data_IF_059937466208
#
_entry.id   IF_059937466208
#
_cell.length_a   1.000
_cell.length_b   1.000
_cell.length_c   1.000
_cell.angle_alpha   90.00
_cell.angle_beta   90.00
_cell.angle_gamma   90.00
#
_symmetry.space_group_name_H-M   'P 1'
#
loop_
_entity.id
_entity.type
_entity.pdbx_description
1 polymer ?
#
# COMPACT_ATOMS: atom_id res chain seq x y z
N UNK A 1 5.24 15.19 -6.71
CA UNK A 1 4.97 14.20 -7.58
C UNK A 1 4.89 15.09 -8.70
N UNK A 2 4.70 16.05 -8.92
CA UNK A 2 4.93 17.14 -10.17
C UNK A 2 6.17 17.21 -10.78
N UNK A 3 7.49 17.06 -10.25
CA UNK A 3 8.95 17.56 -10.98
C UNK A 3 8.88 15.70 -11.21
N UNK A 4 8.74 14.66 -10.77
CA UNK A 4 8.94 13.51 -11.01
C UNK A 4 8.98 12.61 -12.65
N UNK A 5 7.45 13.11 -12.86
CA UNK A 5 6.91 13.29 -14.30
C UNK A 5 7.57 14.29 -15.01
N UNK A 6 8.11 15.47 -14.82
CA UNK A 6 9.00 16.23 -15.77
C UNK A 6 10.08 15.66 -16.12
N UNK A 7 10.73 15.30 -14.96
CA UNK A 7 12.53 14.19 -14.81
C UNK A 7 12.19 12.81 -16.07
N UNK A 8 11.55 12.05 -16.03
CA UNK A 8 10.58 11.36 -16.52
C UNK A 8 10.57 11.04 -17.90
N UNK A 9 9.68 12.22 -18.40
CA UNK A 9 9.54 12.82 -19.87
C UNK A 9 10.69 13.10 -20.42
N UNK A 10 11.73 14.06 -19.64
CA UNK A 10 12.87 14.60 -20.54
C UNK A 10 13.81 13.32 -20.50
N UNK A 11 13.90 12.49 -19.64
CA UNK A 11 14.78 10.90 -19.66
C UNK A 11 13.91 10.16 -21.10
N UNK A 12 12.82 10.16 -21.11
CA UNK A 12 12.21 9.45 -22.39
C UNK A 12 12.67 10.10 -23.74
N UNK A 13 12.46 11.62 -23.76
CA UNK A 13 12.91 12.22 -24.67
C UNK A 13 14.27 12.05 -25.22
N UNK A 14 15.07 12.34 -24.11
CA UNK A 14 16.71 11.91 -24.72
C UNK A 14 16.95 10.37 -25.45
N UNK A 15 16.20 9.74 -24.67
CA UNK A 15 16.37 8.45 -25.09
C UNK A 15 15.72 7.90 -26.60
N UNK A 16 14.98 8.52 -27.03
CA UNK A 16 14.52 8.89 -28.29
C UNK A 16 15.29 9.15 -29.22
N UNK A 17 15.93 10.75 -28.62
CA UNK A 17 16.79 11.36 -29.79
C UNK A 17 18.14 10.34 -29.45
N UNK A 18 18.55 9.76 -28.65
CA UNK A 18 19.92 9.04 -28.84
C UNK A 18 19.84 7.62 -29.43
N UNK A 19 18.45 7.53 -29.61
CA UNK A 19 18.08 5.89 -30.24
C UNK A 19 17.78 6.62 -31.81
N UNK A 20 17.13 7.35 -32.33
CA UNK A 20 17.35 7.94 -33.60
C UNK A 20 18.48 8.59 -33.67
N UNK A 21 19.45 8.72 -33.48
CA UNK A 21 20.58 9.63 -34.00
C UNK A 21 21.47 7.96 -34.27
N UNK A 22 21.40 7.01 -32.95
CA UNK A 22 22.11 5.58 -33.22
C UNK A 22 21.32 5.05 -34.94
N UNK A 23 20.43 4.89 -34.93
CA UNK A 23 19.42 4.58 -36.23
C UNK A 23 20.09 5.30 -37.38
N UNK A 24 20.40 6.86 -37.37
CA UNK A 24 20.81 7.04 -38.49
C UNK A 24 22.07 6.94 -38.83
N UNK A 25 23.27 6.62 -38.00
CA UNK A 25 24.50 6.40 -38.20
C UNK A 25 24.60 4.80 -38.47
N UNK A 26 23.98 3.86 -37.61
CA UNK A 26 23.55 3.08 -38.27
C UNK A 26 23.17 2.48 -40.08
N UNK A 27 22.46 3.37 -40.54
CA UNK A 27 22.43 3.30 -42.00
C UNK A 27 22.86 3.35 -43.33
N UNK A 28 24.10 4.24 -42.44
CA UNK A 28 24.97 4.56 -43.45
C UNK A 28 26.28 3.73 -43.56
N UNK A 29 25.69 1.66 -42.91
CA UNK A 29 26.36 0.32 -43.02
C UNK A 29 25.85 0.18 -44.29
N UNK A 30 26.86 0.30 -45.90
CA UNK A 30 26.39 -0.71 -47.15
C UNK A 30 27.08 -1.83 -46.57
N UNK A 31 26.05 -2.99 -47.16
CA UNK A 31 26.92 -3.75 -47.01
C UNK A 31 27.70 -4.44 -47.79
N UNK A 32 28.98 -4.51 -47.53
CA UNK A 32 30.07 -4.91 -48.19
C UNK A 32 29.91 -6.34 -48.78
N UNK A 33 30.16 -6.82 -50.03
CA UNK A 33 29.57 -8.09 -50.24
C UNK A 33 31.40 -8.68 -50.02
N UNK A 34 30.99 -10.20 -49.23
CA UNK A 34 32.55 -10.81 -49.02
C UNK A 34 32.77 -11.53 -49.86
N UNK A 35 33.87 -11.66 -51.12
CA UNK A 35 34.18 -12.45 -51.91
C UNK A 35 35.00 -13.49 -51.35
N UNK A 36 35.83 -14.51 -51.61
CA UNK A 36 36.69 -15.70 -51.08
C UNK A 36 37.78 -15.16 -52.13
N UNK A 37 39.02 -15.15 -52.07
CA UNK A 37 40.38 -15.25 -51.95
C UNK A 37 40.33 -15.92 -53.38
N UNK A 38 39.87 -16.81 -53.92
CA UNK A 38 39.90 -17.53 -54.88
C UNK A 38 39.08 -16.81 -56.24
N UNK A 39 37.57 -16.04 -55.37
CA UNK A 39 37.06 -15.21 -56.58
C UNK A 39 37.80 -13.58 -57.11
N UNK A 40 38.52 -13.32 -56.12
CA UNK A 40 39.32 -12.03 -55.95
C UNK A 40 40.48 -12.36 -56.79
N UNK A 41 41.21 -13.73 -56.73
CA UNK A 41 42.55 -13.98 -57.91
C UNK A 41 41.76 -14.10 -59.37
N UNK A 42 40.29 -14.69 -59.72
CA UNK A 42 40.20 -14.30 -61.12
C UNK A 42 39.48 -13.45 -61.32
N UNK A 43 39.34 -12.39 -60.63
CA UNK A 43 38.49 -10.78 -61.16
C UNK A 43 39.92 -10.08 -61.13
N UNK A 44 40.91 -10.12 -60.58
CA UNK A 44 42.47 -9.36 -60.71
C UNK A 44 42.71 -9.94 -62.25
N UNK A 45 42.55 -11.64 -62.67
CA UNK A 45 43.25 -12.00 -63.68
C UNK A 45 42.18 -11.53 -65.04
N UNK A 46 41.48 -11.19 -64.63
CA UNK A 46 40.23 -10.88 -65.60
C UNK A 46 40.62 -8.94 -65.39
N UNK A 47 41.53 -8.65 -64.81
CA UNK A 47 41.43 -6.81 -65.12
C UNK A 47 40.24 -5.82 -64.29
N UNK A 48 39.29 -6.62 -63.72
CA UNK A 48 38.34 -6.14 -63.35
C UNK A 48 38.68 -5.04 -61.52
N UNK A 49 39.75 -5.00 -61.14
CA UNK A 49 40.11 -4.55 -60.03
C UNK A 49 41.36 -3.31 -60.06
N UNK A 50 40.81 -2.62 -58.95
CA UNK A 50 41.82 -0.70 -59.65
C UNK A 50 42.56 -1.11 -58.07
N UNK A 51 41.94 -1.01 -57.05
CA UNK A 51 43.06 -0.85 -55.68
C UNK A 51 42.52 -1.79 -54.61
N UNK A 52 43.54 -2.43 -54.12
CA UNK A 52 43.45 -3.44 -52.89
C UNK A 52 44.00 -2.65 -51.67
N UNK A 53 43.63 -2.29 -50.47
CA UNK A 53 43.99 -2.00 -49.37
C UNK A 53 43.80 -3.34 -48.43
N UNK A 54 45.09 -3.03 -47.84
CA UNK A 54 44.97 -4.38 -46.94
C UNK A 54 44.94 -3.22 -45.24
N UNK A 55 44.49 -3.95 -44.23
CA UNK A 55 44.29 -3.15 -43.41
C UNK A 55 44.46 -5.23 -42.35
N UNK A 56 45.89 -5.14 -41.72
CA UNK A 56 46.00 -6.36 -41.29
C UNK A 56 45.74 -7.65 -42.23
N UNK A 57 44.62 -8.39 -41.40
CA UNK A 57 44.06 -9.47 -42.25
C UNK A 57 43.02 -9.42 -43.29
N UNK A 58 42.06 -8.38 -43.87
CA UNK A 58 41.17 -7.70 -44.26
C UNK A 58 41.63 -6.95 -45.48
N UNK A 59 41.20 -7.25 -46.62
CA UNK A 59 41.24 -6.78 -47.90
C UNK A 59 40.59 -6.14 -48.53
N UNK A 60 40.01 -4.85 -48.58
CA UNK A 60 39.22 -3.74 -49.05
C UNK A 60 39.64 -3.78 -50.66
N UNK A 61 38.64 -4.28 -51.53
CA UNK A 61 38.21 -4.48 -53.01
C UNK A 61 37.95 -3.08 -53.45
N UNK A 62 38.89 -2.22 -54.43
CA UNK A 62 37.88 -1.12 -55.19
C UNK A 62 37.94 -1.62 -56.31
N UNK A 63 36.90 -2.27 -56.87
CA UNK A 63 36.92 -2.81 -58.52
C UNK A 63 36.68 -0.88 -59.43
N UNK A 64 37.13 -1.35 -61.11
CA UNK A 64 36.69 -0.60 -61.86
C UNK A 64 35.44 -0.11 -61.90
N UNK A 65 34.48 -0.36 -61.48
CA UNK A 65 33.06 0.02 -61.20
C UNK A 65 32.44 0.42 -60.20
N UNK A 66 33.50 1.15 -59.28
CA UNK A 66 33.23 1.53 -58.30
C UNK A 66 32.38 0.70 -57.29
N UNK A 67 32.71 -0.08 -57.52
CA UNK A 67 32.17 -1.14 -55.89
C UNK A 67 33.05 -1.90 -55.21
N UNK A 68 32.43 -1.63 -53.82
CA UNK A 68 33.62 -2.15 -53.12
C UNK A 68 33.24 -3.16 -52.73
N UNK A 69 34.51 -4.72 -52.09
CA UNK A 69 34.08 -5.81 -52.22
C UNK A 69 35.37 -5.84 -50.95
N UNK A 70 34.83 -7.10 -49.92
CA UNK A 70 35.78 -7.11 -48.52
C UNK A 70 36.42 -9.03 -49.06
N UNK A 71 37.42 -9.57 -48.99
CA UNK A 71 38.14 -10.89 -48.66
C UNK A 71 39.09 -10.82 -47.37
N UNK A 72 40.08 -11.93 -47.38
CA UNK A 72 40.58 -11.79 -45.84
C UNK A 72 41.96 -13.26 -46.36
N UNK A 73 42.77 -12.46 -46.28
CA UNK A 73 44.12 -13.05 -46.04
C UNK A 73 44.45 -13.94 -44.90
N UNK A 74 45.62 -14.70 -45.50
CA UNK A 74 46.19 -15.80 -44.81
C UNK A 74 47.53 -14.95 -43.57
N UNK A 75 46.97 -15.04 -42.21
CA UNK A 75 47.91 -13.94 -41.22
C UNK A 75 48.57 -13.57 -41.31
N UNK A 76 50.01 -14.81 -41.45
CA UNK A 76 51.27 -14.86 -41.95
C UNK A 76 51.75 -14.59 -42.84
N UNK A 77 50.99 -14.85 -44.47
CA UNK A 77 51.21 -14.54 -45.20
C UNK A 77 51.49 -12.98 -45.94
N UNK A 78 52.23 -12.77 -47.31
CA UNK A 78 52.44 -11.06 -47.17
C UNK A 78 51.46 -11.34 -48.48
N UNK A 79 50.71 -10.18 -48.68
CA UNK A 79 49.30 -10.58 -50.25
C UNK A 79 50.01 -10.76 -50.88
N UNK A 80 51.59 -10.39 -51.52
CA UNK A 80 51.98 -10.45 -52.98
C UNK A 80 52.64 -11.84 -52.96
N UNK A 81 52.52 -12.77 -52.05
CA UNK A 81 52.74 -14.07 -52.20
C UNK A 81 51.86 -15.25 -51.98
N UNK A 82 50.65 -14.53 -50.71
CA UNK A 82 49.39 -15.50 -51.32
C UNK A 82 48.56 -15.21 -52.71
N UNK A 83 48.44 -14.10 -53.43
CA UNK A 83 48.36 -13.72 -54.80
C UNK A 83 48.72 -14.52 -55.91
N UNK A 84 50.24 -14.47 -55.33
CA UNK A 84 50.94 -15.74 -56.39
C UNK A 84 50.60 -16.94 -55.91
N UNK A 85 50.67 -17.75 -54.84
CA UNK A 85 50.43 -18.69 -55.00
C UNK A 85 48.87 -19.40 -55.58
N UNK A 86 48.23 -18.66 -55.42
CA UNK A 86 46.84 -19.16 -56.00
C UNK A 86 46.85 -18.58 -57.30
N UNK A 87 48.00 -18.59 -58.32
CA UNK A 87 47.96 -18.19 -59.87
C UNK A 87 47.80 -17.08 -60.84
N UNK A 88 48.18 -15.80 -59.67
CA UNK A 88 47.62 -14.89 -60.08
C UNK A 88 48.38 -14.37 -61.54
N UNK A 89 48.71 -13.47 -62.42
CA UNK A 89 49.51 -13.19 -63.50
C UNK A 89 50.22 -12.15 -62.96
N UNK A 90 51.76 -12.00 -63.29
CA UNK A 90 52.45 -11.17 -62.52
C UNK A 90 52.52 -9.51 -63.23
N UNK A 91 52.11 -9.38 -64.50
CA UNK A 91 52.07 -8.32 -64.77
C UNK A 91 50.57 -7.55 -64.58
N UNK A 92 49.48 -8.49 -64.56
CA UNK A 92 47.98 -7.60 -64.27
C UNK A 92 48.02 -7.02 -62.94
N UNK A 93 49.31 -8.14 -61.38
CA UNK A 93 49.20 -7.70 -60.59
C UNK A 93 50.27 -5.95 -60.03
N UNK A 94 50.93 -5.85 -61.61
CA UNK A 94 51.92 -4.46 -61.04
C UNK A 94 50.92 -3.37 -61.81
N UNK A 95 49.88 -3.61 -62.39
CA UNK A 95 48.86 -2.87 -62.73
C UNK A 95 47.30 -2.66 -61.31
N UNK A 96 47.57 -3.00 -60.26
CA UNK A 96 46.81 -2.51 -59.28
C UNK A 96 47.84 -1.88 -58.16
N UNK A 97 47.00 -1.05 -57.77
CA UNK A 97 47.57 -0.33 -56.79
C UNK A 97 47.49 -0.69 -55.54
N UNK A 98 48.30 -1.31 -54.80
CA UNK A 98 48.21 -1.88 -53.62
C UNK A 98 48.85 -0.63 -52.11
N UNK A 99 47.87 -0.29 -51.21
CA UNK A 99 48.31 0.51 -50.57
C UNK A 99 48.16 -0.75 -48.96
N UNK A 100 49.58 -0.47 -48.30
CA UNK A 100 48.96 -1.07 -47.06
C UNK A 100 48.88 -0.06 -45.89
N UNK A 101 47.83 -0.02 -45.09
CA UNK A 101 47.67 0.72 -44.27
C UNK A 101 46.90 0.29 -42.60
N UNK A 102 48.36 0.56 -42.11
CA UNK A 102 48.32 0.11 -40.92
C UNK A 102 46.97 0.60 -40.09
N UNK A 103 46.14 -0.04 -39.54
CA UNK A 103 45.35 0.38 -38.96
C UNK A 103 45.36 1.86 -37.85
N UNK A 104 45.39 3.08 -37.65
CA UNK A 104 45.75 3.68 -37.50
C UNK A 104 45.06 3.83 -36.03
N UNK A 105 45.91 3.89 -35.29
CA UNK A 105 45.20 3.59 -33.57
C UNK A 105 44.64 4.34 -33.15
N UNK A 106 44.52 5.81 -32.90
CA UNK A 106 43.46 6.65 -32.73
C UNK A 106 41.90 6.04 -33.20
N UNK A 107 41.76 6.16 -34.53
CA UNK A 107 40.57 5.56 -35.14
C UNK A 107 40.00 3.94 -34.52
N UNK A 108 41.31 2.97 -34.56
CA UNK A 108 40.73 1.31 -33.72
C UNK A 108 40.58 1.79 -32.70
N UNK A 109 41.01 2.78 -31.71
CA UNK A 109 41.00 3.25 -30.10
C UNK A 109 39.31 3.88 -30.05
N UNK A 110 39.34 4.64 -30.76
CA UNK A 110 37.70 5.21 -30.79
C UNK A 110 36.95 4.28 -30.98
N UNK A 111 36.81 3.33 -32.00
CA UNK A 111 35.85 2.47 -32.50
C UNK A 111 35.91 1.23 -31.66
N UNK A 112 36.77 0.81 -30.36
CA UNK A 112 37.30 -0.28 -29.26
C UNK A 112 36.54 0.57 -27.95
N UNK A 113 36.55 1.76 -27.45
CA UNK A 113 36.63 2.13 -26.13
C UNK A 113 35.43 2.96 -26.60
N UNK A 114 34.97 3.47 -27.31
CA UNK A 114 33.63 4.89 -27.41
C UNK A 114 32.55 4.01 -26.93
N UNK A 115 32.54 2.45 -27.85
CA UNK A 115 30.85 1.62 -27.31
C UNK A 115 30.73 1.34 -25.73
N UNK A 116 32.31 1.36 -24.50
CA UNK A 116 32.39 0.55 -23.60
C UNK A 116 32.22 1.81 -22.87
N UNK A 117 32.91 3.13 -23.60
CA UNK A 117 33.16 4.31 -22.01
C UNK A 117 31.28 4.96 -22.52
N UNK A 118 30.87 5.44 -23.09
CA UNK A 118 29.77 5.93 -23.60
C UNK A 118 28.68 5.39 -22.29
N UNK A 119 28.28 4.22 -22.49
CA UNK A 119 27.23 3.44 -21.78
C UNK A 119 27.89 4.13 -20.28
N UNK A 120 28.98 3.95 -19.77
CA UNK A 120 29.72 4.06 -18.51
C UNK A 120 29.33 5.79 -17.95
N UNK A 121 29.97 6.31 -18.74
CA UNK A 121 29.62 7.93 -18.44
C UNK A 121 28.10 8.00 -18.67
N UNK A 122 27.51 7.25 -19.75
CA UNK A 122 25.85 7.89 -19.71
C UNK A 122 25.19 6.92 -17.64
N UNK A 123 25.17 6.09 -17.30
CA UNK A 123 25.32 5.84 -16.23
C UNK A 123 25.80 6.68 -14.96
N UNK A 124 26.89 6.90 -15.29
CA UNK A 124 27.91 7.68 -14.54
C UNK A 124 27.17 9.73 -14.27
N UNK A 125 26.84 9.64 -15.37
CA UNK A 125 26.20 11.33 -15.24
C UNK A 125 24.52 10.85 -15.12
N UNK A 126 24.15 9.92 -14.91
CA UNK A 126 22.80 9.72 -14.60
C UNK A 126 22.35 9.05 -12.84
N UNK A 127 23.79 8.48 -12.41
CA UNK A 127 24.06 8.69 -10.59
C UNK A 127 24.26 9.56 -10.26
N UNK A 128 24.85 10.71 -11.14
CA UNK A 128 25.21 11.86 -10.39
C UNK A 128 23.78 13.06 -10.29
N UNK A 129 23.62 12.60 -11.63
CA UNK A 129 22.35 14.18 -11.88
C UNK A 129 20.94 13.61 -10.60
N UNK A 130 20.95 12.06 -10.50
CA UNK A 130 19.78 11.33 -9.84
C UNK A 130 20.12 11.86 -8.34
N UNK A 131 21.31 11.72 -7.93
CA UNK A 131 22.06 12.10 -7.00
C UNK A 131 21.92 13.77 -6.21
N UNK A 132 21.98 14.02 -7.42
CA UNK A 132 21.88 15.78 -7.16
C UNK A 132 19.99 15.86 -6.92
N UNK A 133 19.33 15.24 -7.04
CA UNK A 133 17.52 15.44 -7.17
C UNK A 133 17.47 14.67 -5.83
N UNK A 134 18.12 13.43 -5.56
CA UNK A 134 17.86 12.82 -4.28
C UNK A 134 18.53 13.65 -2.72
N UNK A 135 19.45 14.20 -2.81
CA UNK A 135 20.12 15.40 -1.83
C UNK A 135 18.89 16.18 -1.45
N UNK A 136 17.79 16.68 -2.03
CA UNK A 136 16.85 17.35 -1.84
C UNK A 136 15.60 16.64 -1.48
N UNK A 137 14.94 15.36 -1.15
CA UNK A 137 14.31 14.77 -1.25
C UNK A 137 13.94 13.58 -0.67
N UNK A 138 15.03 12.84 -0.36
CA UNK A 138 15.61 11.60 0.17
C UNK A 138 16.26 11.02 1.45
N UNK A 139 16.56 12.28 2.38
CA UNK A 139 17.35 11.74 3.77
C UNK A 139 16.55 11.42 4.09
N UNK A 140 15.04 10.95 3.82
CA UNK A 140 13.79 10.33 5.24
C UNK A 140 13.81 9.19 5.15
N UNK A 141 14.74 8.20 4.65
CA UNK A 141 14.61 6.33 4.47
C UNK A 141 15.73 6.14 5.54
N UNK A 142 16.55 6.55 5.65
CA UNK A 142 17.52 6.14 6.45
C UNK A 142 17.07 6.49 7.71
N UNK A 143 16.64 7.44 8.27
CA UNK A 143 15.97 8.15 9.30
C UNK A 143 15.37 7.38 10.70
N UNK A 144 15.13 5.66 10.44
CA UNK A 144 14.04 4.84 10.92
C UNK A 144 14.56 4.49 12.38
N UNK A 145 15.63 5.22 13.17
CA UNK A 145 15.83 5.10 14.78
C UNK A 145 17.17 6.35 15.20
N UNK A 146 16.32 7.71 14.46
CA UNK A 146 17.42 9.07 15.17
C UNK A 146 16.22 10.17 14.76
N UNK A 147 16.28 10.42 16.28
CA UNK A 147 14.75 11.51 16.53
C UNK A 147 15.97 12.94 16.39
N UNK A 148 15.62 13.53 15.26
CA UNK A 148 16.26 14.46 15.12
C UNK A 148 15.56 16.14 14.97
N UNK A 149 15.90 16.61 15.86
CA UNK A 149 15.28 18.11 15.66
C UNK A 149 14.89 18.88 14.66
N UNK A 150 13.74 19.07 14.55
CA UNK A 150 12.97 19.70 12.99
C UNK A 150 13.74 21.17 13.00
N UNK A 151 14.81 21.65 11.86
CA UNK A 151 14.80 22.92 11.90
C UNK A 151 13.58 23.43 10.87
N UNK A 152 13.45 24.30 11.54
CA UNK A 152 12.11 24.81 10.66
C UNK A 152 13.21 26.08 9.97
N UNK A 153 13.29 25.30 8.76
CA UNK A 153 13.40 26.65 7.42
C UNK A 153 11.91 27.56 7.28
N UNK A 154 12.70 28.87 6.88
CA UNK A 154 11.46 29.70 6.86
C UNK A 154 10.53 29.85 5.38
N UNK A 155 10.84 28.73 4.67
CA UNK A 155 9.32 28.05 3.25
C UNK A 155 8.83 27.62 4.10
N UNK A 156 8.48 26.73 5.03
CA UNK A 156 7.63 26.15 6.21
C UNK A 156 6.89 27.36 7.18
N UNK A 157 6.74 28.58 6.66
CA UNK A 157 5.79 29.55 7.43
C UNK A 157 4.49 29.76 6.91
N UNK A 158 3.90 28.97 6.18
CA UNK A 158 2.93 29.35 5.32
C UNK A 158 1.63 28.31 6.16
N UNK A 159 2.24 27.02 6.58
CA UNK A 159 1.06 26.59 7.99
C UNK A 159 1.53 27.24 9.47
N UNK A 160 1.76 28.49 9.39
CA UNK A 160 1.74 28.66 11.35
C UNK A 160 0.56 28.37 11.36
N UNK A 161 -0.04 27.37 12.34
CA UNK A 161 -1.44 27.08 13.10
C UNK A 161 -1.02 28.03 14.41
N UNK A 162 -2.12 28.93 14.67
CA UNK A 162 -2.23 30.10 15.71
C UNK A 162 -2.95 29.24 16.57
N UNK A 163 -3.37 29.93 17.92
CA UNK A 163 -4.25 29.77 19.10
C UNK A 163 -5.20 30.02 19.00
N UNK A 164 -6.05 30.84 17.52
CA UNK A 164 -7.10 31.43 17.01
C UNK A 164 -7.96 30.54 16.29
N UNK A 165 -6.79 29.69 15.72
CA UNK A 165 -7.70 28.63 14.71
C UNK A 165 -7.87 26.90 15.42
N UNK A 166 -7.53 26.92 16.67
CA UNK A 166 -7.64 25.73 17.80
C UNK A 166 -9.23 26.03 18.30
N UNK A 167 -10.11 25.48 18.32
CA UNK A 167 -11.48 25.66 19.00
C UNK A 167 -11.74 25.02 20.48
N UNK A 168 -12.12 25.38 20.92
CA UNK A 168 -12.39 25.41 22.53
C UNK A 168 -11.14 25.44 23.54
N UNK A 169 -11.15 24.84 24.29
CA UNK A 169 -9.99 24.59 25.58
C UNK A 169 -9.29 26.13 26.04
N UNK A 170 -10.13 26.53 26.79
CA UNK A 170 -9.85 28.61 27.03
C UNK A 170 -9.29 27.77 27.97
N UNK A 171 -9.44 27.32 29.38
CA UNK A 171 -7.91 27.23 30.29
C UNK A 171 -6.65 27.46 29.66
N UNK A 172 -6.62 25.86 28.87
CA UNK A 172 -5.91 25.21 28.46
C UNK A 172 -4.82 26.24 27.07
N UNK A 173 -5.70 27.01 26.60
CA UNK A 173 -4.93 28.54 25.60
C UNK A 173 -4.77 29.01 26.55
N UNK A 174 -4.79 29.71 27.48
CA UNK A 174 -4.72 30.93 28.70
C UNK A 174 -3.28 30.22 29.15
N UNK A 175 -3.45 28.85 30.13
CA UNK A 175 -1.94 28.24 30.30
C UNK A 175 -0.94 28.23 29.20
N UNK A 176 -1.49 27.67 27.86
CA UNK A 176 -0.47 27.83 26.80
C UNK A 176 0.04 28.89 26.58
N UNK A 177 -1.06 30.21 26.71
CA UNK A 177 -0.07 31.65 26.02
C UNK A 177 0.86 32.40 27.57
N UNK A 178 0.56 32.17 28.85
CA UNK A 178 1.63 32.30 29.85
C UNK A 178 2.80 31.87 29.66
N UNK A 179 2.80 30.35 29.62
CA UNK A 179 3.76 29.73 28.25
C UNK A 179 4.81 29.90 27.48
N UNK A 180 4.29 30.49 26.17
CA UNK A 180 4.63 31.33 25.47
C UNK A 180 5.19 32.58 25.79
N UNK A 181 4.26 33.33 26.69
CA UNK A 181 4.85 34.94 27.30
C UNK A 181 6.09 34.75 27.94
N UNK A 182 6.08 33.84 28.76
CA UNK A 182 7.11 33.17 29.44
C UNK A 182 8.75 32.91 28.58
N UNK A 183 8.14 32.19 27.30
CA UNK A 183 9.47 31.88 26.29
C UNK A 183 9.62 33.23 25.82
N UNK A 184 9.17 34.46 25.11
CA UNK A 184 9.39 35.24 24.76
C UNK A 184 10.05 36.06 25.27
N UNK A 185 9.98 35.65 26.88
CA UNK A 185 10.16 38.04 27.96
C UNK A 185 10.81 36.95 28.85
N UNK A 186 11.92 35.92 28.62
CA UNK A 186 12.38 35.01 30.14
C UNK A 186 13.01 36.00 31.08
N UNK A 187 13.64 37.04 30.56
CA UNK A 187 13.93 38.10 31.76
C UNK A 187 13.21 38.57 33.05
N UNK A 188 12.06 38.87 32.48
CA UNK A 188 10.91 39.18 32.98
C UNK A 188 10.52 38.42 33.96
N UNK A 189 10.73 37.20 34.13
CA UNK A 189 10.56 36.11 34.53
C UNK A 189 11.46 35.66 35.67
N UNK A 190 12.15 35.49 34.63
CA UNK A 190 13.75 34.74 35.75
C UNK A 190 13.90 36.13 36.89
N UNK A 191 13.44 37.62 36.51
CA UNK A 191 13.86 38.67 37.61
C UNK A 191 12.87 38.19 39.04
N UNK A 192 12.13 37.62 38.89
CA UNK A 192 11.07 37.08 39.93
C UNK A 192 11.37 35.80 40.38
N UNK A 193 12.47 35.43 39.77
CA UNK A 193 13.31 33.62 40.43
C UNK A 193 12.59 32.39 39.77
N UNK A 194 11.46 32.59 38.63
CA UNK A 194 10.41 31.64 38.33
C UNK A 194 11.65 30.90 36.97
N UNK A 195 11.33 29.17 37.19
CA UNK A 195 12.15 28.38 36.61
C UNK A 195 12.08 28.63 35.15
N UNK A 196 12.42 27.58 34.29
CA UNK A 196 12.25 27.83 33.27
C UNK A 196 11.28 25.97 32.52
N UNK A 197 10.25 26.23 32.25
CA UNK A 197 9.46 24.70 31.96
C UNK A 197 10.47 24.34 31.23
N UNK A 198 10.80 22.67 31.17
CA UNK A 198 11.49 21.96 30.31
C UNK A 198 10.49 21.26 29.33
N UNK A 199 9.03 21.43 29.23
CA UNK A 199 7.79 20.80 28.30
C UNK A 199 6.54 20.81 28.59
N UNK A 200 5.69 20.42 28.46
CA UNK A 200 4.02 20.63 28.40
C UNK A 200 4.04 18.85 28.12
N UNK A 201 3.24 18.94 29.29
CA UNK A 201 2.76 16.92 28.99
C UNK A 201 0.99 17.51 28.79
N UNK A 202 0.51 16.97 27.50
CA UNK A 202 -1.03 17.43 27.28
C UNK A 202 -1.57 16.16 27.74
N UNK A 203 -2.73 16.67 28.55
CA UNK A 203 -3.46 15.31 29.60
C UNK A 203 -5.03 16.29 28.99
N UNK A 204 -5.72 14.87 28.78
CA UNK A 204 -7.19 15.23 28.47
C UNK A 204 -7.77 14.25 29.48
N UNK A 205 -9.17 14.07 29.84
CA UNK A 205 -10.27 13.88 30.20
C UNK A 205 -10.60 12.75 29.04
N UNK A 206 -10.70 11.50 29.23
CA UNK A 206 -11.91 11.17 28.44
C UNK A 206 -12.97 11.35 27.80
N UNK A 207 -13.15 12.00 26.44
CA UNK A 207 -14.79 12.65 26.28
C UNK A 207 -14.59 13.77 25.40
N UNK A 208 -13.08 14.10 25.91
CA UNK A 208 -12.85 15.75 24.70
C UNK A 208 -13.44 15.33 23.28
N UNK A 209 -14.58 15.35 23.14
CA UNK A 209 -14.85 16.05 21.53
C UNK A 209 -14.82 14.57 20.47
N UNK A 210 -14.05 13.57 21.65
CA UNK A 210 -14.44 12.27 20.28
C UNK A 210 -15.41 11.14 20.56
N UNK A 211 -16.82 11.62 20.22
CA UNK A 211 -17.89 10.96 20.27
C UNK A 211 -18.19 10.04 18.83
N UNK A 212 -19.77 9.44 19.07
CA UNK A 212 -20.46 8.89 18.26
C UNK A 212 -21.50 9.11 18.48
N UNK A 213 -22.32 8.59 17.48
CA UNK A 213 -23.81 9.01 17.64
C UNK A 213 -24.87 8.33 18.47
N UNK A 214 -25.85 8.59 19.44
CA UNK A 214 -26.36 7.89 20.10
C UNK A 214 -27.00 6.69 19.80
N UNK A 215 -27.59 6.71 17.96
CA UNK A 215 -27.69 5.46 18.03
C UNK A 215 -26.47 4.07 17.55
N UNK A 216 -25.47 4.74 17.58
CA UNK A 216 -24.09 3.89 17.31
C UNK A 216 -24.38 2.48 18.13
N UNK A 217 -24.52 1.32 17.26
CA UNK A 217 -24.70 0.19 18.39
C UNK A 217 -22.95 -0.90 18.73
N UNK A 218 -23.12 -0.60 19.81
CA UNK A 218 -22.10 -1.41 20.93
C UNK A 218 -22.63 -2.60 20.97
N UNK A 219 -21.48 -3.63 20.95
CA UNK A 219 -21.29 -5.06 21.38
C UNK A 219 -20.95 -4.85 22.54
N UNK A 220 -22.05 -5.54 23.85
CA UNK A 220 -21.78 -5.69 25.34
C UNK A 220 -21.72 -7.17 25.85
N UNK A 221 -21.80 -7.02 27.13
CA UNK A 221 -21.49 -8.30 27.72
C UNK A 221 -23.05 -8.37 28.08
N UNK A 222 -24.51 -7.90 27.98
CA UNK A 222 -25.20 -7.64 27.83
C UNK A 222 -26.01 -7.52 26.15
N UNK A 223 -25.56 -8.21 25.00
CA UNK A 223 -25.73 -7.78 23.93
C UNK A 223 -25.68 -7.06 23.03
N UNK A 224 -25.99 -6.37 21.64
CA UNK A 224 -25.81 -5.26 21.76
C UNK A 224 -26.64 -4.05 21.80
N UNK A 225 -26.35 -3.33 22.15
CA UNK A 225 -27.11 -1.87 22.87
C UNK A 225 -26.73 -0.67 21.86
N UNK A 226 -27.62 0.78 21.61
CA UNK A 226 -27.04 1.72 20.90
C UNK A 226 -26.48 2.11 22.66
N UNK A 227 -25.21 3.06 21.90
CA UNK A 227 -24.94 3.59 22.94
C UNK A 227 -25.81 4.88 24.04
N UNK A 228 -26.53 5.53 23.38
CA UNK A 228 -27.59 6.31 24.30
C UNK A 228 -28.28 5.55 25.45
N UNK A 229 -28.20 3.99 24.98
CA UNK A 229 -29.20 3.34 26.21
C UNK A 229 -28.26 2.40 27.07
N UNK A 230 -27.10 3.09 27.02
CA UNK A 230 -26.23 2.47 28.05
C UNK A 230 -26.78 2.60 29.33
N UNK A 231 -27.25 4.16 30.22
CA UNK A 231 -27.97 4.02 31.15
C UNK A 231 -29.20 3.30 31.38
N UNK A 232 -29.66 2.87 30.83
CA UNK A 232 -30.87 1.58 30.77
C UNK A 232 -30.81 0.48 31.21
N UNK A 233 -29.48 -0.01 30.54
CA UNK A 233 -29.06 -1.43 30.95
C UNK A 233 -28.21 -1.71 32.15
N UNK A 234 -27.00 -0.34 32.03
CA UNK A 234 -26.02 -0.36 33.31
C UNK A 234 -26.08 1.10 34.06
N UNK A 235 -25.86 0.65 35.36
CA UNK A 235 -24.93 1.83 35.86
C UNK A 235 -24.58 2.74 35.87
N UNK A 236 -24.86 4.37 35.68
CA UNK A 236 -23.59 5.26 35.40
C UNK A 236 -24.04 6.16 36.47
N UNK A 237 -23.13 6.43 36.94
CA UNK A 237 -22.98 7.65 38.28
C UNK A 237 -22.68 8.94 37.82
N UNK A 238 -23.07 9.57 38.40
CA UNK A 238 -23.33 11.35 38.35
C UNK A 238 -22.00 11.44 38.09
N UNK A 239 -20.95 10.87 38.27
CA UNK A 239 -19.65 11.54 37.43
C UNK A 239 -19.27 10.90 36.57
N UNK A 240 -20.20 10.17 36.00
CA UNK A 240 -20.10 9.42 34.88
C UNK A 240 -19.32 7.81 34.36
N UNK A 241 -19.01 7.36 36.05
CA UNK A 241 -18.42 6.42 35.87
C UNK A 241 -19.66 5.24 35.72
N UNK A 242 -19.15 4.44 35.01
CA UNK A 242 -20.57 3.03 34.24
C UNK A 242 -19.43 1.71 35.33
N UNK A 243 -20.75 1.16 35.64
CA UNK A 243 -20.14 -0.16 36.19
C UNK A 243 -20.55 -1.41 35.54
N UNK A 244 -19.80 -2.38 35.24
CA UNK A 244 -19.88 -3.60 34.71
C UNK A 244 -20.15 -3.50 33.22
N UNK A 245 -20.20 -2.71 32.69
CA UNK A 245 -20.39 -2.54 31.15
C UNK A 245 -19.07 -3.01 30.25
N UNK A 246 -18.79 -4.46 29.83
CA UNK A 246 -17.87 -4.92 29.10
C UNK A 246 -18.38 -4.51 27.82
N UNK A 247 -16.98 -3.88 26.91
CA UNK A 247 -17.35 -3.83 25.43
C UNK A 247 -16.30 -4.76 24.19
N UNK A 248 -16.45 -5.07 23.20
CA UNK A 248 -15.57 -5.67 22.30
C UNK A 248 -14.51 -4.11 21.68
N UNK A 249 -13.48 -4.61 22.04
CA UNK A 249 -12.64 -3.59 21.51
C UNK A 249 -11.53 -4.45 20.67
N UNK A 250 -10.99 -3.65 19.56
CA UNK A 250 -10.13 -4.70 18.68
C UNK A 250 -8.46 -3.86 19.09
N UNK A 251 -7.52 -4.75 19.06
CA UNK A 251 -6.07 -4.02 19.21
C UNK A 251 -5.46 -4.00 17.67
N UNK A 252 -5.10 -2.92 17.38
CA UNK A 252 -4.73 -2.29 16.14
C UNK A 252 -3.38 -2.53 15.49
N UNK A 253 -2.50 -3.41 16.17
CA UNK A 253 -1.41 -3.83 16.03
C UNK A 253 -1.55 -6.09 16.13
N UNK A 254 -2.38 -6.57 16.82
CA UNK A 254 -2.32 -8.23 16.91
C UNK A 254 -4.29 -8.46 15.46
N UNK A 255 -4.50 -7.22 15.73
CA UNK A 255 -6.48 -7.66 14.93
C UNK A 255 -7.30 -8.47 15.92
N UNK A 256 -6.43 -8.43 17.23
CA UNK A 256 -7.30 -9.29 17.88
C UNK A 256 -8.54 -8.79 19.08
N UNK A 257 -9.58 -9.22 18.46
CA UNK A 257 -10.93 -8.95 19.74
C UNK A 257 -10.51 -9.55 21.19
N UNK A 258 -10.79 -8.25 22.04
CA UNK A 258 -10.69 -8.35 23.44
C UNK A 258 -12.01 -7.74 24.35
N UNK A 259 -12.48 -7.94 25.21
CA UNK A 259 -13.16 -8.10 26.31
C UNK A 259 -12.66 -6.86 26.83
N UNK A 260 -13.15 -5.49 27.24
CA UNK A 260 -12.64 -4.21 27.69
C UNK A 260 -13.27 -3.64 28.45
N UNK A 261 -13.59 -3.76 29.80
CA UNK A 261 -14.70 -2.91 30.29
C UNK A 261 -14.65 -1.50 30.62
N UNK A 262 -15.63 -0.94 30.09
CA UNK A 262 -15.27 0.90 30.11
C UNK A 262 -15.46 1.26 31.46
N UNK A 263 -14.65 2.11 31.77
CA UNK A 263 -14.99 3.01 33.37
C UNK A 263 -15.77 4.31 33.20
N UNK A 264 -16.19 4.88 32.02
CA UNK A 264 -17.08 6.13 32.00
C UNK A 264 -17.79 5.84 30.59
N UNK A 265 -18.74 6.62 30.78
CA UNK A 265 -19.78 6.82 30.14
C UNK A 265 -20.03 8.46 29.55
N UNK A 266 -19.77 9.21 28.55
CA UNK A 266 -20.23 10.35 28.61
C UNK A 266 -21.70 10.99 27.89
N UNK A 267 -22.17 12.15 27.83
CA UNK A 267 -23.23 11.94 26.95
C UNK A 267 -23.18 13.23 27.02
N UNK A 268 -22.26 13.99 25.53
CA UNK A 268 -21.92 15.95 25.16
C UNK A 268 -23.14 16.20 24.64
N UNK A 269 -24.28 16.06 24.49
CA UNK A 269 -25.55 16.74 23.90
C UNK A 269 -25.40 16.47 22.85
N UNK A 270 -26.04 17.87 21.74
CA UNK A 270 -25.76 17.96 20.41
C UNK A 270 -24.83 18.17 19.97
N UNK A 271 -24.24 17.64 18.79
CA UNK A 271 -22.88 18.37 18.78
C UNK A 271 -22.38 18.02 17.00
N UNK A 272 -21.53 18.93 16.21
CA UNK A 272 -21.87 18.70 14.34
C UNK A 272 -21.11 17.51 14.13
N UNK A 273 -21.47 16.51 13.88
CA UNK A 273 -21.26 15.22 13.36
C UNK A 273 -20.94 15.11 11.65
N UNK A 274 -20.03 14.12 11.30
CA UNK A 274 -19.70 13.70 10.09
C UNK A 274 -20.36 12.27 9.90
N UNK A 275 -21.25 11.68 9.01
CA UNK A 275 -21.26 10.25 8.38
C UNK A 275 -20.56 9.96 7.02
N UNK A 276 -19.78 8.72 7.85
CA UNK A 276 -19.46 7.70 6.80
C UNK A 276 -19.91 6.68 6.68
N UNK A 277 -19.97 6.51 5.11
CA UNK A 277 -20.42 5.56 4.54
C UNK A 277 -19.30 4.44 3.90
N UNK A 278 -19.66 3.04 3.95
CA UNK A 278 -18.81 2.54 3.67
C UNK A 278 -19.68 1.74 1.99
N UNK A 279 -18.71 1.36 0.91
CA UNK A 279 -18.96 0.31 -0.28
C UNK A 279 -19.83 -0.79 0.59
N UNK A 280 -19.46 -1.63 1.95
CA UNK A 280 -19.75 -2.65 2.10
C UNK A 280 -21.25 -2.49 2.96
N UNK A 281 -21.77 -0.83 2.85
CA UNK A 281 -22.81 -0.53 3.62
C UNK A 281 -22.66 -0.63 5.10
N UNK A 282 -21.72 -0.51 5.75
CA UNK A 282 -21.44 0.02 7.30
C UNK A 282 -21.10 1.45 7.18
N UNK A 283 -21.78 1.79 8.26
CA UNK A 283 -22.04 3.36 8.01
C UNK A 283 -21.41 3.92 9.36
N UNK A 284 -20.94 5.03 10.16
CA UNK A 284 -20.40 5.21 11.21
C UNK A 284 -20.94 7.07 11.31
N UNK A 285 -21.00 7.50 12.16
CA UNK A 285 -21.54 9.04 12.53
C UNK A 285 -20.80 9.45 14.05
N UNK A 286 -20.50 10.24 13.34
CA UNK A 286 -19.60 11.16 14.82
C UNK A 286 -18.82 12.28 14.52
N UNK A 287 -18.45 12.74 15.90
CA UNK A 287 -17.35 14.53 15.31
C UNK A 287 -16.41 14.42 14.67
N UNK A 288 -16.00 15.42 14.44
CA UNK A 288 -15.01 15.99 13.21
C UNK A 288 -13.71 14.90 13.83
N UNK A 289 -13.27 14.99 14.95
CA UNK A 289 -12.16 14.97 15.63
C UNK A 289 -12.07 13.27 16.08
N UNK A 290 -13.29 12.44 15.72
CA UNK A 290 -13.33 11.11 16.12
C UNK A 290 -12.20 10.20 15.41
N UNK A 291 -11.55 9.27 16.02
CA UNK A 291 -10.21 8.74 15.37
C UNK A 291 -10.96 7.66 15.16
N UNK A 292 -10.60 7.42 13.55
CA UNK A 292 -11.19 5.74 13.18
C UNK A 292 -10.03 5.15 12.58
N UNK A 293 -10.29 3.73 12.27
CA UNK A 293 -8.76 3.00 11.91
C UNK A 293 -8.73 2.93 10.41
N UNK A 294 -8.04 3.01 9.65
CA UNK A 294 -7.76 3.30 8.52
C UNK A 294 -6.64 2.84 7.85
N UNK A 295 -6.51 2.44 6.80
CA UNK A 295 -5.22 1.72 5.86
C UNK A 295 -4.15 2.66 5.34
N UNK A 296 -2.68 2.59 5.38
CA UNK A 296 -1.99 3.56 4.69
C UNK A 296 -2.19 2.78 3.04
N UNK A 297 -2.46 3.80 2.24
CA UNK A 297 -2.57 3.09 1.03
C UNK A 297 -0.91 2.62 0.51
N UNK A 298 0.36 3.09 1.20
CA UNK A 298 1.46 2.86 0.79
C UNK A 298 2.35 2.04 1.76
N UNK A 299 1.91 2.11 2.62
CA UNK A 299 2.65 1.30 3.70
C UNK A 299 2.04 0.03 3.89
N UNK A 300 0.55 -0.07 3.52
CA UNK A 300 -0.65 -0.69 4.13
C UNK A 300 -0.30 -1.56 5.44
N UNK A 301 -0.21 -0.49 6.37
CA UNK A 301 -0.02 -0.27 7.88
C UNK A 301 -1.64 0.35 8.54
N UNK A 302 -1.84 -0.28 9.16
CA UNK A 302 -3.27 0.66 10.38
C UNK A 302 -2.45 1.89 10.80
N UNK A 303 -3.14 2.73 10.68
CA UNK A 303 -3.37 4.47 11.34
C UNK A 303 -4.82 4.61 12.09
N UNK A 304 -4.73 5.45 12.59
CA UNK A 304 -5.49 6.31 13.34
C UNK A 304 -5.71 7.64 12.46
N UNK A 305 -6.70 7.94 11.85
CA UNK A 305 -7.17 9.02 11.18
C UNK A 305 -8.55 9.66 11.61
N UNK A 306 -8.57 11.17 11.78
CA UNK A 306 -10.01 11.34 12.40
C UNK A 306 -10.68 11.38 11.17
N UNK A 307 -11.96 11.25 11.82
CA UNK A 307 -13.25 11.08 10.87
C UNK A 307 -13.18 12.46 9.52
N UNK A 308 -13.00 13.35 9.90
CA UNK A 308 -13.06 14.76 9.01
C UNK A 308 -11.59 14.50 8.07
N UNK A 309 -10.17 13.92 7.87
CA UNK A 309 -9.14 13.58 7.37
C UNK A 309 -9.84 12.33 6.63
N UNK A 310 -10.27 11.49 6.94
CA UNK A 310 -10.95 10.44 5.76
C UNK A 310 -11.60 11.13 4.20
N UNK A 311 -11.03 10.49 3.13
CA UNK A 311 -11.66 10.98 1.58
C UNK A 311 -11.81 10.05 1.23
N UNK A 312 -13.06 9.79 0.17
CA UNK A 312 -13.11 8.76 -0.54
C UNK A 312 -12.34 8.17 -1.48
N UNK A 313 -12.61 6.82 -1.19
CA UNK A 313 -11.60 5.91 -2.28
C UNK A 313 -10.28 5.39 -1.17
N UNK A 314 -9.98 5.87 0.49
CA UNK A 314 -9.27 5.13 1.40
C UNK A 314 -10.22 4.16 1.88
N UNK A 315 -9.49 3.19 2.44
CA UNK A 315 -9.58 2.16 2.89
C UNK A 315 -9.69 2.41 4.45
N UNK A 316 -11.21 2.01 5.24
CA UNK A 316 -11.38 1.81 6.66
C UNK A 316 -11.42 0.56 7.37
N UNK A 317 -11.10 0.58 8.38
CA UNK A 317 -11.32 -0.46 9.37
C UNK A 317 -12.15 -1.59 9.43
N UNK A 318 -13.00 -2.21 9.27
CA UNK A 318 -14.30 -2.57 9.71
C UNK A 318 -14.54 -3.90 10.12
N UNK A 319 -14.93 -4.01 11.73
CA UNK A 319 -14.74 -5.33 12.16
C UNK A 319 -15.85 -6.86 11.02
N UNK A 320 -15.01 -7.52 10.52
CA UNK A 320 -15.59 -8.25 9.83
C UNK A 320 -16.20 -9.68 10.66
N UNK A 321 -16.89 -10.12 10.58
CA UNK A 321 -17.91 -11.74 11.39
C UNK A 321 -17.20 -11.43 12.60
N UNK A 322 -17.75 -10.30 13.28
CA UNK A 322 -17.60 -9.99 14.94
C UNK A 322 -18.29 -10.79 15.32
N UNK A 323 -17.60 -11.75 16.09
CA UNK A 323 -18.95 -12.94 16.47
C UNK A 323 -19.06 -12.76 17.80
N UNK A 324 -20.47 -11.92 17.49
CA UNK A 324 -21.22 -10.77 18.56
C UNK A 324 -21.86 -12.06 19.58
N UNK A 325 -22.63 -12.96 19.30
CA UNK A 325 -22.20 -13.73 20.05
C UNK A 325 -21.25 -14.99 21.18
N UNK A 326 -20.27 -14.37 21.11
CA UNK A 326 -18.96 -14.99 21.72
C UNK A 326 -18.47 -16.28 21.61
N UNK A 327 -17.07 -16.54 21.34
CA UNK A 327 -16.70 -18.05 21.70
C UNK A 327 -16.85 -18.34 22.77
N UNK A 328 -17.74 -17.92 23.75
CA UNK A 328 -17.27 -17.78 25.18
C UNK A 328 -18.86 -17.98 25.87
N UNK A 329 -20.16 -17.52 25.36
CA UNK A 329 -21.08 -18.81 25.68
C UNK A 329 -21.18 -20.06 25.53
N UNK A 330 -20.62 -20.42 26.71
CA UNK A 330 -20.56 -22.66 25.76
C UNK A 330 -21.89 -23.01 25.68
N UNK A 331 -22.58 -23.09 24.58
CA UNK A 331 -23.81 -23.53 24.16
C UNK A 331 -23.37 -24.55 25.36
N UNK A 332 -24.05 -25.25 25.81
CA UNK A 332 -23.61 -26.65 26.38
C UNK A 332 -23.76 -27.55 25.55
N UNK A 333 -24.42 -28.09 24.39
CA UNK A 333 -24.54 -28.89 23.68
C UNK A 333 -25.22 -28.66 21.85
N UNK A 334 -24.28 -29.18 21.45
CA UNK A 334 -25.04 -27.93 20.13
C UNK A 334 -27.03 -28.74 19.61
N UNK A 335 -27.06 -29.65 21.05
CA UNK A 335 -28.89 -30.22 20.93
C UNK A 335 -29.53 -28.47 21.36
N UNK A 336 -28.49 -28.08 22.18
CA UNK A 336 -29.49 -27.01 23.02
C UNK A 336 -29.40 -25.63 22.22
N UNK A 337 -28.52 -25.64 21.88
CA UNK A 337 -28.31 -24.80 20.27
C UNK A 337 -29.53 -25.35 19.00
N UNK A 338 -29.49 -26.19 19.04
CA UNK A 338 -30.60 -26.72 17.76
C UNK A 338 -32.38 -25.84 18.66
N UNK A 339 -32.41 -26.44 20.00
CA UNK A 339 -33.91 -26.40 20.52
C UNK A 339 -33.80 -25.06 20.85
N UNK A 340 -32.53 -23.95 21.20
CA UNK A 340 -32.81 -22.34 21.37
C UNK A 340 -32.69 -21.64 20.18
N UNK A 341 -32.62 -22.49 18.73
CA UNK A 341 -32.55 -21.45 17.73
C UNK A 341 -34.39 -21.96 17.07
N UNK A 342 -34.67 -23.09 17.20
CA UNK A 342 -35.98 -23.56 16.69
C UNK A 342 -37.46 -22.67 17.73
N UNK A 343 -36.74 -22.76 19.22
CA UNK A 343 -37.85 -21.63 19.90
C UNK A 343 -37.40 -20.22 19.86
N UNK A 344 -36.35 -19.89 19.36
CA UNK A 344 -36.08 -18.51 19.16
C UNK A 344 -37.14 -18.12 17.30
N UNK A 345 -36.85 -18.88 16.56
CA UNK A 345 -37.65 -19.20 15.13
C UNK A 345 -39.24 -19.43 14.96
N UNK A 346 -39.52 -20.25 15.82
CA UNK A 346 -40.91 -20.47 15.42
C UNK A 346 -41.93 -21.28 16.96
N UNK A 347 -40.88 -20.57 17.82
CA UNK A 347 -41.68 -20.84 19.13
C UNK A 347 -42.03 -19.70 19.82
N UNK A 348 -42.92 -19.66 20.78
CA UNK A 348 -44.10 -18.67 21.09
C UNK A 348 -44.27 -18.92 22.43
N UNK A 349 -43.87 -18.01 23.17
CA UNK A 349 -44.37 -17.68 24.63
C UNK A 349 -45.94 -17.01 25.26
N UNK A 350 -46.25 -17.81 25.71
CA UNK A 350 -47.90 -17.43 25.81
C UNK A 350 -48.06 -16.78 26.76
N UNK A 351 -49.05 -15.52 27.27
CA UNK A 351 -49.03 -14.92 28.56
C UNK A 351 -49.36 -15.70 29.73
N UNK A 352 -49.72 -17.28 29.58
CA UNK A 352 -50.06 -18.04 30.67
C UNK A 352 -48.63 -18.53 30.99
N UNK A 353 -47.25 -18.36 31.09
CA UNK A 353 -46.45 -18.77 30.69
C UNK A 353 -46.13 -20.36 29.99
N UNK A 354 -46.47 -20.65 28.80
CA UNK A 354 -46.65 -21.38 28.15
C UNK A 354 -45.85 -21.92 26.76
N UNK A 355 -44.25 -22.75 26.74
CA UNK A 355 -44.05 -22.30 25.86
C UNK A 355 -44.46 -23.32 24.69
N UNK A 356 -44.91 -22.39 23.58
CA UNK A 356 -45.64 -23.01 22.08
C UNK A 356 -44.80 -23.21 20.97
N UNK A 357 -44.68 -24.37 20.20
CA UNK A 357 -43.98 -24.61 18.88
C UNK A 357 -44.90 -24.60 17.57
N UNK A 358 -44.83 -23.61 16.84
CA UNK A 358 -45.68 -23.86 15.57
C UNK A 358 -44.61 -24.35 14.82
N UNK A 359 -45.03 -25.51 14.16
CA UNK A 359 -44.34 -26.38 12.86
C UNK A 359 -45.42 -27.10 12.59
N UNK A 360 -44.91 -27.04 11.05
CA UNK A 360 -45.63 -28.52 9.85
C UNK A 360 -44.65 -29.47 9.76
N UNK A 361 -43.30 -29.27 9.93
CA UNK A 361 -42.60 -30.40 9.54
C UNK A 361 -41.99 -31.55 10.80
N UNK A 362 -42.61 -32.72 10.55
CA UNK A 362 -42.50 -33.90 11.40
C UNK A 362 -41.30 -34.11 11.81
N UNK A 363 -39.79 -33.67 11.51
CA UNK A 363 -38.83 -33.95 11.49
C UNK A 363 -38.28 -33.15 12.82
N UNK A 364 -38.20 -31.60 12.44
CA UNK A 364 -38.07 -30.83 13.35
C UNK A 364 -38.94 -30.96 14.84
N UNK A 365 -39.82 -31.43 14.71
CA UNK A 365 -40.96 -31.96 15.93
C UNK A 365 -40.01 -33.04 16.38
N UNK A 366 -40.18 -33.83 15.96
CA UNK A 366 -38.92 -35.25 16.54
C UNK A 366 -37.96 -34.96 16.85
N UNK A 367 -37.00 -34.08 16.37
CA UNK A 367 -35.87 -33.97 16.55
C UNK A 367 -35.78 -33.05 18.12
N UNK A 368 -36.59 -31.87 18.36
CA UNK A 368 -37.02 -31.17 19.49
C UNK A 368 -37.21 -31.55 20.58
N UNK A 369 -38.83 -32.77 20.37
CA UNK A 369 -38.96 -33.57 21.66
C UNK A 369 -37.85 -34.28 21.72
N UNK A 370 -37.57 -34.89 21.50
CA UNK A 370 -36.31 -35.80 21.85
C UNK A 370 -35.21 -34.97 22.54
N UNK A 371 -34.61 -33.96 21.95
CA UNK A 371 -33.70 -32.96 22.67
C UNK A 371 -34.68 -32.60 24.28
N UNK A 372 -35.95 -32.19 23.91
CA UNK A 372 -36.61 -31.38 25.13
C UNK A 372 -36.41 -32.36 26.43
N UNK A 373 -36.74 -33.53 25.63
CA UNK A 373 -37.49 -34.81 26.74
C UNK A 373 -35.83 -35.01 27.59
N UNK A 374 -34.72 -35.24 26.23
CA UNK A 374 -33.31 -35.39 27.13
C UNK A 374 -32.66 -34.20 28.25
N UNK A 375 -33.04 -32.86 27.82
CA UNK A 375 -32.39 -31.95 28.81
C UNK A 375 -33.48 -31.59 29.44
N UNK A 376 -34.33 -30.86 29.13
CA UNK A 376 -35.58 -30.69 30.15
C UNK A 376 -36.34 -31.48 30.53
N UNK A 377 -36.46 -32.42 30.62
CA UNK A 377 -36.93 -33.76 31.03
C UNK A 377 -39.11 -33.64 30.56
N UNK A 378 -39.26 -32.60 28.99
CA UNK A 378 -40.70 -32.16 29.09
C UNK A 378 -40.40 -32.80 27.52
N UNK A 379 -42.02 -32.24 27.32
CA UNK A 379 -42.35 -33.35 26.17
C UNK A 379 -43.51 -32.18 25.23
N UNK A 380 -43.52 -32.14 24.01
CA UNK A 380 -44.36 -31.39 22.87
C UNK A 380 -45.57 -31.93 23.05
N UNK A 381 -46.71 -31.56 23.34
CA UNK A 381 -48.25 -32.69 23.28
C UNK A 381 -48.59 -31.40 22.22
N UNK A 382 -49.47 -31.86 21.32
CA UNK A 382 -50.34 -30.91 20.13
C UNK A 382 -52.21 -30.53 21.10
N UNK A 383 -51.53 -29.41 20.43
CA UNK A 383 -52.70 -28.24 20.65
C UNK A 383 -54.24 -28.82 20.32
N UNK A 384 -55.14 -29.10 20.69
CA UNK A 384 -56.55 -29.40 20.41
C UNK A 384 -57.19 -28.26 19.22
N UNK A 385 -56.75 -26.38 19.82
CA UNK A 385 -57.20 -25.72 18.94
C UNK A 385 -56.41 -25.13 17.45
N UNK A 386 -55.33 -25.81 17.60
CA UNK A 386 -54.53 -25.56 16.34
C UNK A 386 -53.56 -26.72 15.72
N UNK A 387 -53.75 -26.89 14.58
CA UNK A 387 -53.64 -28.18 13.54
C UNK A 387 -51.70 -28.26 14.05
N UNK A 388 -50.84 -26.62 14.14
CA UNK A 388 -49.22 -27.25 14.19
C UNK A 388 -49.00 -26.60 15.76
N UNK A 389 -50.09 -26.34 16.31
CA UNK A 389 -48.89 -25.76 17.72
C UNK A 389 -48.51 -26.98 18.47
N UNK A 390 -47.55 -27.44 19.02
CA UNK A 390 -47.41 -28.27 19.98
C UNK A 390 -47.10 -27.74 21.55
N UNK A 391 -47.53 -27.50 22.85
CA UNK A 391 -47.48 -26.82 23.84
C UNK A 391 -46.41 -27.84 24.09
N UNK A 392 -45.53 -27.39 24.91
CA UNK A 392 -44.84 -28.45 26.14
C UNK A 392 -45.03 -28.39 27.48
N UNK A 393 -45.09 -29.51 27.96
CA UNK A 393 -45.60 -30.01 28.92
C UNK A 393 -44.29 -30.94 29.96
N UNK A 394 -44.49 -30.52 31.37
CA UNK A 394 -43.13 -31.41 31.71
C UNK A 394 -44.02 -32.36 32.59
N UNK A 395 -43.30 -33.46 33.14
CA UNK A 395 -44.25 -34.75 33.24
C UNK A 395 -45.11 -34.20 34.73
N UNK A 396 -46.42 -34.41 34.33
CA UNK A 396 -47.42 -34.08 35.38
C UNK A 396 -48.20 -33.03 35.27
N UNK A 397 -47.26 -31.79 35.13
CA UNK A 397 -47.60 -30.32 34.87
C UNK A 397 -47.43 -29.29 33.90
N UNK A 398 -48.25 -29.13 33.06
CA UNK A 398 -47.93 -27.36 32.30
C UNK A 398 -46.98 -27.19 32.60
N UNK A 399 -45.73 -27.13 31.84
CA UNK A 399 -44.38 -26.24 32.47
C UNK A 399 -44.84 -25.16 32.17
N UNK A 400 -45.09 -24.23 33.85
CA UNK A 400 -44.42 -22.59 33.84
C UNK A 400 -43.05 -22.51 34.44
N UNK A 401 -42.89 -21.85 33.54
CA UNK A 401 -41.33 -20.77 33.69
C UNK A 401 -41.85 -19.91 35.06
#
# INVERSE_FOLDING_TARGET
>A
MKNFSKAFVYALIIFVLLSGGYALIQGQFKERQEISLSHLVAQINEGKVDKITVEDDLLTIVMKDGSEARSQKEREAGLSETLKNYGVDQEKLKAVTLEVKAASGAAYWFGVVIPFLAPLLLIGFFIWWTARQVQRGSAQAFTFGQSRARLVTAENTRERTTFKDVAGAKEAKEELREIVDFLKNPKKFFDIGARIPHGVLLMGAPGTGKCVTGDTVLVTNKGSIPIEDVPKYFTVRDNSTVEGLDIVAVDPNTLDFRKVGASHWYNLGAQKTIRLNTDVGATIEGTHEHPIVAVDPISGNFLFKRLDEIREGEWVVIGYNTNVFGRHTKIPSPDVAYLLGVLTGDGCLTIKNRIVISTADNEILGRVQQIAEEILGATFSKSASRPYDYEMINGGAKAKL
#
